data_IF_799930070669
#
_entry.id   IF_799930070669
#
_cell.length_a   1.000
_cell.length_b   1.000
_cell.length_c   1.000
_cell.angle_alpha   90.00
_cell.angle_beta   90.00
_cell.angle_gamma   90.00
#
_symmetry.space_group_name_H-M   'P 1'
#
loop_
_entity.id
_entity.type
_entity.pdbx_description
1 polymer ?
#
# COMPACT_ATOMS: atom_id res chain seq x y z
N UNK A 1 4.29 13.81 -17.63
CA UNK A 1 3.30 14.85 -16.19
C UNK A 1 4.26 14.48 -15.58
N UNK A 2 5.03 15.67 -14.78
CA UNK A 2 5.49 15.83 -13.89
C UNK A 2 5.23 15.16 -12.24
N UNK A 3 6.47 14.47 -11.20
CA UNK A 3 5.78 13.79 -10.47
C UNK A 3 5.14 14.42 -9.52
N UNK A 4 5.53 15.76 -9.46
CA UNK A 4 4.51 16.50 -8.29
C UNK A 4 3.32 16.44 -8.75
N UNK A 5 3.07 17.44 -10.08
CA UNK A 5 1.52 17.32 -10.84
C UNK A 5 1.00 16.29 -10.48
N UNK A 6 1.48 15.23 -10.67
CA UNK A 6 1.02 13.86 -10.79
C UNK A 6 0.42 13.37 -9.58
N UNK A 7 1.00 13.67 -8.28
CA UNK A 7 0.26 13.46 -6.96
C UNK A 7 -0.43 14.52 -6.58
N UNK A 8 -0.44 15.71 -6.67
CA UNK A 8 -1.33 16.88 -6.76
C UNK A 8 -2.35 16.72 -7.15
N UNK A 9 -2.71 16.29 -8.69
CA UNK A 9 -3.60 16.19 -9.26
C UNK A 9 -4.66 14.40 -8.73
N UNK A 10 -3.86 13.67 -8.55
CA UNK A 10 -4.05 12.29 -7.91
C UNK A 10 -5.29 12.72 -6.61
N UNK A 11 -4.54 13.26 -5.79
CA UNK A 11 -5.24 14.21 -4.23
C UNK A 11 -6.22 15.00 -4.56
N UNK A 12 -6.48 15.72 -5.90
CA UNK A 12 -7.47 16.55 -6.29
C UNK A 12 -8.85 15.92 -6.55
N UNK A 13 -8.52 14.71 -7.38
CA UNK A 13 -9.68 14.29 -8.17
C UNK A 13 -9.94 12.46 -7.89
N UNK A 14 -9.72 12.33 -6.62
CA UNK A 14 -9.65 11.05 -6.38
C UNK A 14 -11.16 10.87 -5.61
N UNK A 15 -11.86 10.55 -5.75
CA UNK A 15 -13.29 9.69 -4.82
C UNK A 15 -13.31 8.63 -4.64
N UNK A 16 -12.85 8.52 -3.38
CA UNK A 16 -13.06 6.94 -2.76
C UNK A 16 -14.62 6.69 -3.22
N UNK A 17 -15.74 7.41 -3.70
CA UNK A 17 -17.22 6.71 -3.70
C UNK A 17 -17.07 6.62 -5.27
N UNK A 18 -16.32 6.98 -6.08
CA UNK A 18 -16.71 6.83 -7.40
C UNK A 18 -16.27 5.10 -8.45
N UNK A 19 -15.82 4.41 -7.18
CA UNK A 19 -15.12 3.32 -7.47
C UNK A 19 -13.86 3.32 -8.31
N UNK A 20 -14.00 1.85 -9.39
CA UNK A 20 -12.79 1.89 -9.95
C UNK A 20 -12.51 2.14 -11.47
N UNK A 21 -13.40 2.36 -11.77
CA UNK A 21 -14.39 2.36 -13.53
C UNK A 21 -13.16 3.21 -13.97
N UNK A 22 -13.15 2.99 -15.31
CA UNK A 22 -12.81 3.98 -16.37
C UNK A 22 -13.55 5.25 -16.36
N UNK A 23 -12.58 6.44 -16.52
CA UNK A 23 -13.76 8.18 -17.02
C UNK A 23 -13.55 8.39 -15.11
N UNK A 24 -13.48 7.95 -14.34
CA UNK A 24 -12.88 8.32 -13.07
C UNK A 24 -11.67 9.01 -12.82
N UNK A 25 -11.02 9.91 -13.46
CA UNK A 25 -9.69 10.84 -13.23
C UNK A 25 -8.54 10.63 -12.04
N UNK A 26 -8.67 10.18 -11.30
CA UNK A 26 -7.43 9.77 -10.45
C UNK A 26 -7.44 8.06 -10.53
N UNK A 27 -8.38 7.56 -10.90
CA UNK A 27 -8.29 5.85 -11.39
C UNK A 27 -7.28 5.84 -12.40
N UNK A 28 -8.07 6.65 -13.14
CA UNK A 28 -7.46 6.79 -14.78
C UNK A 28 -6.05 6.81 -14.58
N UNK A 29 -5.50 8.24 -13.86
CA UNK A 29 -4.01 8.43 -13.81
C UNK A 29 -3.46 7.22 -13.18
N UNK A 30 -3.87 6.78 -12.43
CA UNK A 30 -3.38 5.45 -11.64
C UNK A 30 -3.19 4.67 -12.52
N UNK A 31 -3.54 4.18 -13.35
CA UNK A 31 -3.56 3.48 -14.31
C UNK A 31 -2.59 3.48 -15.44
N UNK A 32 -2.06 4.93 -15.66
CA UNK A 32 -1.64 5.08 -16.90
C UNK A 32 0.03 5.53 -16.29
N UNK A 33 0.11 5.82 -14.91
CA UNK A 33 1.42 5.84 -14.02
C UNK A 33 2.50 4.82 -14.82
N UNK A 34 2.15 3.54 -15.02
CA UNK A 34 2.81 2.31 -15.84
C UNK A 34 3.69 3.13 -17.00
N UNK A 35 2.85 3.64 -17.90
CA UNK A 35 3.33 4.18 -19.20
C UNK A 35 4.13 5.46 -19.27
N UNK A 36 3.90 6.31 -18.06
CA UNK A 36 4.72 7.35 -18.19
C UNK A 36 6.10 8.00 -18.13
N UNK A 37 6.19 8.23 -19.09
CA UNK A 37 7.88 8.50 -19.19
C UNK A 37 8.42 9.38 -18.62
N UNK A 38 7.77 10.55 -18.08
CA UNK A 38 8.30 12.03 -17.83
C UNK A 38 8.36 11.81 -16.32
N UNK A 39 8.36 10.57 -15.41
CA UNK A 39 8.35 10.42 -14.52
C UNK A 39 9.98 10.30 -13.91
N UNK A 40 10.68 11.11 -12.62
CA UNK A 40 12.25 11.37 -12.21
C UNK A 40 12.41 9.56 -11.71
N UNK A 41 12.18 8.39 -12.03
CA UNK A 41 12.08 6.98 -12.20
C UNK A 41 14.07 6.78 -12.17
N UNK A 42 15.18 6.47 -10.97
CA UNK A 42 16.32 6.08 -10.92
C UNK A 42 16.57 5.01 -11.81
N UNK A 43 17.76 4.72 -12.51
CA UNK A 43 17.89 3.98 -13.34
C UNK A 43 17.41 2.28 -13.07
N UNK A 44 16.89 1.51 -13.39
CA UNK A 44 16.51 0.28 -13.49
C UNK A 44 15.03 0.31 -12.62
N UNK A 45 14.60 0.91 -12.53
CA UNK A 45 12.86 1.18 -12.26
C UNK A 45 11.67 1.10 -12.68
N UNK A 46 10.61 1.06 -12.17
CA UNK A 46 9.38 1.24 -12.49
C UNK A 46 8.74 1.72 -11.95
N UNK A 47 7.34 2.15 -12.28
CA UNK A 47 6.20 2.89 -11.48
C UNK A 47 4.89 1.78 -11.87
N UNK A 48 3.85 1.89 -10.77
CA UNK A 48 2.63 1.48 -11.48
C UNK A 48 1.98 2.20 -10.23
N UNK A 49 0.30 2.64 -10.71
CA UNK A 49 -0.58 2.86 -9.81
C UNK A 49 -1.82 1.94 -9.11
N UNK A 50 -2.41 2.41 -8.27
CA UNK A 50 -3.83 1.35 -7.61
C UNK A 50 -4.19 1.99 -6.77
N UNK A 51 -5.35 2.55 -7.41
CA UNK A 51 -6.76 3.75 -6.99
C UNK A 51 -7.64 2.36 -6.27
N UNK A 52 -7.20 0.84 -6.29
CA UNK A 52 -8.38 -0.28 -5.79
C UNK A 52 -8.38 -1.28 -6.84
N UNK A 53 -9.68 -2.13 -6.35
CA UNK A 53 -10.26 -3.18 -7.35
C UNK A 53 -11.36 -3.94 -6.59
N UNK A 54 -12.29 -3.57 -8.02
CA UNK A 54 -13.66 -3.41 -7.53
C UNK A 54 -14.46 -2.73 -6.32
N UNK A 55 -13.60 -1.95 -5.47
CA UNK A 55 -14.24 -0.78 -5.00
C UNK A 55 -12.67 -0.23 -4.84
N UNK A 56 -12.69 0.95 -4.56
CA UNK A 56 -11.77 2.48 -4.86
C UNK A 56 -11.04 2.17 -3.32
N UNK A 57 -9.87 2.03 -3.20
CA UNK A 57 -8.98 2.03 -1.95
C UNK A 57 -9.09 3.33 -0.93
N UNK A 58 -9.18 3.02 0.17
CA UNK A 58 -8.90 4.10 0.84
C UNK A 58 -7.65 4.93 1.26
N UNK A 59 -6.58 4.23 0.56
CA UNK A 59 -5.02 4.84 0.13
C UNK A 59 -4.55 4.29 -1.06
N UNK A 60 -4.87 5.39 -1.96
CA UNK A 60 -4.55 5.04 -3.09
C UNK A 60 -2.74 5.00 -2.82
N UNK A 61 -2.25 4.59 -4.04
CA UNK A 61 -0.84 4.59 -3.85
C UNK A 61 -0.02 4.28 -5.43
N UNK A 62 0.92 4.95 -5.53
CA UNK A 62 2.14 4.48 -6.41
C UNK A 62 3.34 3.96 -5.98
N UNK A 63 3.25 2.67 -6.79
CA UNK A 63 4.41 1.92 -6.10
C UNK A 63 5.88 2.12 -7.21
N UNK A 64 6.51 2.39 -6.83
CA UNK A 64 7.86 2.15 -6.93
C UNK A 64 9.07 1.45 -7.01
N UNK A 65 9.62 0.14 -8.05
CA UNK A 65 9.91 -0.90 -7.90
C UNK A 65 11.10 -1.39 -9.03
N UNK A 66 12.31 -1.67 -8.34
CA UNK A 66 13.94 -1.79 -9.11
C UNK A 66 13.90 -2.72 -9.46
N UNK A 67 13.67 -3.09 -10.68
CA UNK A 67 13.72 -4.75 -11.47
C UNK A 67 14.21 -5.71 -11.43
N UNK A 68 15.62 -5.18 -10.66
CA UNK A 68 16.35 -6.13 -9.83
C UNK A 68 16.39 -7.07 -8.21
N UNK A 69 15.47 -6.62 -7.79
CA UNK A 69 15.09 -6.29 -6.54
C UNK A 69 13.65 -7.00 -6.44
N UNK A 70 12.49 -6.59 -6.99
CA UNK A 70 11.12 -7.07 -6.91
C UNK A 70 10.26 -5.66 -8.30
N UNK A 71 9.34 -6.65 -8.12
CA UNK A 71 8.40 -5.54 -9.42
C UNK A 71 6.98 -5.78 -8.60
N UNK A 72 6.52 -5.92 -7.57
CA UNK A 72 5.15 -6.13 -7.31
C UNK A 72 5.06 -6.01 -5.97
N UNK A 73 3.92 -4.88 -5.41
CA UNK A 73 3.84 -4.65 -3.91
C UNK A 73 3.29 -6.06 -2.72
N UNK A 74 3.21 -6.88 -3.45
CA UNK A 74 2.71 -8.04 -2.61
C UNK A 74 4.30 -8.57 -1.78
N UNK A 75 5.14 -8.52 -2.45
CA UNK A 75 6.23 -9.15 -1.54
C UNK A 75 7.50 -8.47 -1.88
N UNK A 76 8.51 -8.99 -1.28
CA UNK A 76 9.99 -8.62 -1.01
C UNK A 76 9.96 -6.94 -0.82
N UNK A 77 11.09 -6.25 -0.98
CA UNK A 77 10.71 -4.50 -0.38
C UNK A 77 10.59 -4.01 -1.82
N UNK A 78 10.35 -2.85 -1.65
CA UNK A 78 9.52 -1.63 -2.59
C UNK A 78 9.61 -0.26 -2.10
N UNK A 79 9.40 1.17 -2.60
CA UNK A 79 8.91 2.11 -2.26
C UNK A 79 7.52 2.60 -3.27
N UNK A 80 7.18 3.14 -2.04
CA UNK A 80 5.80 3.92 -2.96
C UNK A 80 5.42 4.92 -2.08
N UNK A 81 4.33 5.27 -3.02
CA UNK A 81 4.34 6.97 -2.24
C UNK A 81 2.60 6.21 -2.13
N UNK A 82 2.23 6.48 -0.71
CA UNK A 82 0.80 6.23 -0.03
C UNK A 82 0.11 7.31 0.40
N UNK A 83 -1.31 7.54 0.07
CA UNK A 83 -2.10 8.57 0.55
C UNK A 83 -2.95 8.42 1.69
N UNK A 84 -2.34 9.39 2.27
CA UNK A 84 -3.99 9.24 3.25
C UNK A 84 -5.19 8.88 3.06
N UNK A 85 -5.71 8.96 3.92
CA UNK A 85 -6.92 8.14 3.99
C UNK A 85 -8.31 9.68 3.58
N UNK A 86 -7.97 10.88 4.13
CA UNK A 86 -7.89 12.29 3.58
C UNK A 86 -7.31 12.95 2.42
N UNK A 87 -6.67 12.62 2.15
CA UNK A 87 -6.06 12.93 0.30
C UNK A 87 -5.29 14.18 0.65
N UNK A 88 -5.25 14.38 1.83
CA UNK A 88 -4.20 15.74 2.28
C UNK A 88 -3.01 15.95 2.29
N UNK A 89 -2.47 14.36 2.41
CA UNK A 89 -0.62 13.78 2.21
C UNK A 89 -0.71 13.13 1.04
N UNK A 90 1.03 12.87 1.29
CA UNK A 90 1.16 11.54 0.66
C UNK A 90 2.53 11.53 1.22
N UNK A 91 2.67 10.03 1.60
CA UNK A 91 4.22 9.47 2.22
C UNK A 91 4.83 8.53 1.03
N UNK A 92 6.30 9.10 0.95
CA UNK A 92 7.01 7.85 0.14
C UNK A 92 7.60 7.21 1.25
N UNK A 93 7.22 5.95 1.30
CA UNK A 93 7.55 5.03 2.10
C UNK A 93 8.71 4.10 1.78
N UNK A 94 9.79 3.69 2.10
CA UNK A 94 10.48 2.23 2.23
C UNK A 94 9.49 0.79 2.41
N UNK A 95 8.83 0.08 2.25
CA UNK A 95 7.93 -0.80 2.06
C UNK A 95 8.54 -2.31 2.10
N UNK A 96 7.87 -3.22 2.60
CA UNK A 96 7.98 -4.78 2.48
C UNK A 96 6.84 -4.92 2.28
N UNK A 97 6.72 -6.60 1.60
CA UNK A 97 5.46 -7.16 0.90
C UNK A 97 4.84 -8.10 2.45
N UNK A 98 3.48 -7.56 2.40
CA UNK A 98 2.37 -7.86 3.22
C UNK A 98 2.03 -9.31 3.11
N UNK A 99 1.74 -9.22 2.21
CA UNK A 99 0.89 -11.37 1.91
C UNK A 99 1.53 -12.41 2.04
N UNK A 100 2.66 -12.22 2.20
CA UNK A 100 3.11 -14.14 2.41
C UNK A 100 3.02 -13.91 4.03
N UNK A 101 2.73 -12.82 5.00
CA UNK A 101 2.77 -12.44 6.44
C UNK A 101 1.17 -12.57 6.59
N UNK A 102 0.26 -13.02 5.51
CA UNK A 102 -0.94 -12.75 5.65
C UNK A 102 -1.60 -13.87 6.01
N UNK A 103 -1.02 -15.27 5.15
CA UNK A 103 -0.65 -16.66 5.21
C UNK A 103 0.01 -16.71 6.97
N UNK A 104 0.83 -16.44 7.50
CA UNK A 104 1.91 -16.77 8.47
C UNK A 104 1.06 -16.36 9.48
N UNK A 105 0.57 -15.44 9.38
CA UNK A 105 -0.09 -14.70 10.32
C UNK A 105 -1.77 -14.15 10.27
N UNK A 106 -2.52 -15.28 10.26
CA UNK A 106 -3.88 -14.61 10.09
C UNK A 106 -5.11 -13.99 11.09
N UNK A 107 -4.46 -13.58 12.33
CA UNK A 107 -4.38 -12.73 13.80
C UNK A 107 -4.16 -11.32 12.97
N UNK A 108 -5.01 -10.04 12.76
CA UNK A 108 -3.84 -8.94 12.17
C UNK A 108 -3.38 -8.24 13.54
N UNK A 109 -3.62 -8.58 14.61
CA UNK A 109 -2.94 -7.88 15.65
C UNK A 109 -1.53 -8.65 15.83
N UNK A 110 -0.87 -9.92 15.40
CA UNK A 110 -0.27 -10.47 15.55
C UNK A 110 0.61 -10.17 14.40
N UNK A 111 0.24 -10.17 13.06
CA UNK A 111 0.53 -9.97 11.42
C UNK A 111 1.22 -8.37 11.73
N UNK A 112 0.27 -7.18 12.78
CA UNK A 112 1.10 -6.22 12.66
C UNK A 112 2.00 -6.25 13.72
N UNK A 113 2.36 -7.00 14.41
CA UNK A 113 3.65 -7.16 15.61
C UNK A 113 4.46 -7.54 14.64
N UNK A 114 4.33 -8.92 13.85
CA UNK A 114 6.16 -9.09 13.44
C UNK A 114 6.30 -8.14 12.04
N UNK A 115 5.39 -7.45 11.21
CA UNK A 115 5.38 -6.43 10.36
C UNK A 115 6.36 -5.46 10.98
N UNK A 116 6.19 -4.44 12.71
CA UNK A 116 7.19 -3.89 13.13
C UNK A 116 8.25 -4.23 12.95
N UNK A 117 8.39 -5.60 14.03
CA UNK A 117 9.58 -6.50 14.01
C UNK A 117 10.50 -6.70 13.17
N UNK A 118 10.27 -6.86 11.69
CA UNK A 118 10.82 -7.02 10.44
C UNK A 118 11.05 -5.69 9.83
N UNK A 119 10.16 -4.59 9.87
CA UNK A 119 10.52 -3.43 9.71
C UNK A 119 12.04 -2.70 10.08
N UNK A 120 11.70 -2.82 11.63
CA UNK A 120 13.01 -2.33 12.65
C UNK A 120 14.34 -2.59 12.59
N UNK A 121 14.51 -4.34 12.53
CA UNK A 121 15.57 -5.56 11.63
C UNK A 121 15.87 -4.74 10.22
N UNK A 122 14.96 -4.53 9.15
CA UNK A 122 15.35 -3.83 8.13
C UNK A 122 16.21 -2.58 8.38
N UNK A 123 15.62 -1.77 9.10
CA UNK A 123 16.12 -0.49 9.12
C UNK A 123 17.51 -0.19 10.12
N UNK A 124 17.55 -1.33 10.97
CA UNK A 124 18.70 -1.43 11.74
C UNK A 124 19.75 -2.04 10.89
N UNK A 125 19.77 -2.94 10.20
CA UNK A 125 20.41 -2.90 8.32
C UNK A 125 20.63 -1.69 7.31
N UNK A 126 19.92 -0.95 7.53
CA UNK A 126 20.34 0.47 6.59
C UNK A 126 21.36 0.96 7.35
N UNK A 127 22.22 1.65 6.44
CA UNK A 127 23.11 2.98 6.43
C UNK A 127 22.54 4.38 7.43
N UNK A 128 22.92 4.46 8.78
CA UNK A 128 22.56 5.53 8.98
C UNK A 128 22.34 6.94 9.01
N UNK A 129 23.42 7.62 8.09
CA UNK A 129 23.79 9.13 7.53
C UNK A 129 22.37 8.85 6.42
N UNK A 130 22.24 7.78 5.92
CA UNK A 130 21.05 7.64 4.66
C UNK A 130 19.89 7.80 5.64
N UNK A 131 19.58 6.78 6.44
CA UNK A 131 18.48 6.35 7.27
C UNK A 131 17.88 7.77 7.82
N UNK A 132 18.44 9.02 7.76
CA UNK A 132 18.20 9.60 9.03
C UNK A 132 17.47 10.86 8.80
N UNK A 133 17.23 11.03 7.20
CA UNK A 133 15.94 12.53 7.18
C UNK A 133 14.53 11.65 6.64
N UNK A 134 14.96 9.90 7.21
CA UNK A 134 13.98 8.89 6.89
C UNK A 134 12.67 8.44 7.70
N UNK A 135 13.16 9.22 9.09
CA UNK A 135 12.61 8.69 10.35
C UNK A 135 10.93 9.15 10.29
N UNK A 136 10.19 9.49 9.69
CA UNK A 136 8.57 9.22 9.52
C UNK A 136 8.09 8.40 9.96
N UNK A 137 6.87 8.16 10.97
CA UNK A 137 6.22 6.98 10.85
C UNK A 137 4.96 6.88 10.36
N UNK A 138 4.31 6.41 9.21
CA UNK A 138 3.43 6.38 8.82
C UNK A 138 2.08 6.33 9.13
N UNK A 139 0.89 7.50 9.25
CA UNK A 139 -0.36 7.23 10.03
C UNK A 139 -1.16 7.80 8.29
N UNK A 140 -1.42 6.71 8.28
CA UNK A 140 -2.52 6.74 6.63
C UNK A 140 -4.53 6.86 7.38
N UNK A 141 -4.54 7.43 8.32
CA UNK A 141 -5.70 7.85 8.89
C UNK A 141 -7.01 6.60 8.53
N UNK A 142 -6.57 5.35 8.03
CA UNK A 142 -8.21 4.29 7.66
C UNK A 142 -7.67 3.40 9.07
N UNK A 143 -8.88 2.77 9.65
CA UNK A 143 -9.07 1.76 10.34
C UNK A 143 -8.83 0.58 9.72
N UNK A 144 -8.91 0.46 8.12
CA UNK A 144 -9.12 -0.96 7.79
C UNK A 144 -7.65 -1.15 7.71
N UNK A 145 -7.54 -3.16 6.98
CA UNK A 145 -6.70 -3.94 7.77
C UNK A 145 -5.38 -3.46 6.55
N UNK A 146 -5.65 -3.37 5.71
CA UNK A 146 -4.49 -2.95 4.41
C UNK A 146 -3.98 -1.28 4.65
N UNK A 147 -4.73 -0.03 5.19
CA UNK A 147 -3.68 0.46 5.82
C UNK A 147 -2.74 0.38 6.67
N UNK A 148 -3.65 -0.38 7.67
CA UNK A 148 -2.76 -0.39 8.74
C UNK A 148 -1.68 -1.65 8.69
N UNK A 149 -1.76 -2.11 7.90
CA UNK A 149 -0.67 -2.97 7.67
C UNK A 149 0.62 -2.71 7.00
N UNK A 150 0.38 -1.45 5.90
CA UNK A 150 1.33 -0.45 5.35
C UNK A 150 2.15 0.61 6.48
N UNK A 151 1.33 1.00 7.40
CA UNK A 151 1.88 1.45 8.17
C UNK A 151 2.47 0.88 9.20
N UNK A 152 2.41 -0.97 9.36
CA UNK A 152 3.21 -1.61 9.91
C UNK A 152 4.82 -2.08 9.05
N UNK A 153 4.05 -1.90 7.79
CA UNK A 153 5.03 -2.75 7.14
C UNK A 153 6.49 -1.50 7.24
N UNK A 154 6.11 -0.48 6.84
CA UNK A 154 7.26 0.91 6.57
C UNK A 154 8.88 0.76 7.53
N UNK A 155 9.48 0.38 6.84
CA UNK A 155 11.23 0.65 7.33
C UNK A 155 11.48 1.98 7.32
N UNK A 156 11.40 2.67 6.40
CA UNK A 156 11.88 4.57 6.08
C UNK A 156 10.90 5.33 5.27
N UNK A 157 10.76 6.64 5.55
CA UNK A 157 9.18 7.03 5.18
C UNK A 157 10.04 8.71 5.22
N UNK A 158 9.29 9.47 4.44
CA UNK A 158 9.32 10.88 4.36
C UNK A 158 7.24 11.39 3.99
N UNK A 159 6.95 12.28 4.44
CA UNK A 159 5.84 12.82 4.37
C UNK A 159 6.08 14.56 3.77
N UNK A 160 4.86 14.01 2.73
CA UNK A 160 4.51 15.34 2.19
C UNK A 160 3.19 16.12 2.20
N UNK A 161 2.42 17.48 2.90
CA UNK A 161 1.49 17.67 2.84
C UNK A 161 1.18 18.17 1.19
N UNK A 162 0.11 17.99 0.75
CA UNK A 162 -0.44 18.21 -0.30
C UNK A 162 -0.45 19.71 -1.18
N UNK A 163 -0.77 20.31 0.32
CA UNK A 163 -1.44 21.97 0.16
C UNK A 163 0.17 22.62 0.11
N UNK A 164 1.49 22.11 0.31
CA UNK A 164 2.58 22.17 0.47
C UNK A 164 3.66 21.69 0.08
N UNK A 165 3.20 20.95 -1.77
CA UNK A 165 3.84 19.93 -2.07
C UNK A 165 5.47 20.48 -2.59
N UNK A 166 6.59 20.16 -2.18
CA UNK A 166 8.03 20.52 -2.45
C UNK A 166 7.81 20.85 -4.50
N UNK A 167 8.71 21.18 -5.06
CA UNK A 167 8.83 21.51 -6.12
C UNK A 167 10.05 19.61 -6.81
N UNK A 168 9.61 19.59 -7.87
CA UNK A 168 10.14 18.31 -8.65
C UNK A 168 11.29 17.75 -8.20
N UNK A 169 12.07 18.51 -8.56
CA UNK A 169 13.53 18.76 -8.34
C UNK A 169 13.73 18.13 -6.72
N UNK A 170 13.37 18.41 -5.51
CA UNK A 170 13.32 18.10 -4.37
C UNK A 170 12.51 16.79 -4.63
N UNK A 171 11.35 16.49 -5.11
CA UNK A 171 10.69 14.89 -5.33
C UNK A 171 11.74 14.29 -5.69
N UNK A 172 12.51 14.32 -6.94
CA UNK A 172 13.31 13.51 -7.57
C UNK A 172 14.40 13.42 -6.74
N UNK A 173 15.06 13.98 -6.38
CA UNK A 173 16.12 13.74 -5.39
C UNK A 173 15.78 12.86 -4.08
N UNK A 174 14.41 13.47 -3.16
CA UNK A 174 14.05 12.13 -2.24
C UNK A 174 13.39 10.85 -2.95
N UNK A 175 13.16 10.68 -4.01
CA UNK A 175 12.95 9.64 -4.90
C UNK A 175 14.38 8.97 -4.91
N UNK A 176 15.64 9.97 -5.28
CA UNK A 176 16.46 8.91 -5.49
C UNK A 176 17.96 8.69 -4.60
N UNK A 177 17.32 9.04 -3.40
CA UNK A 177 17.43 8.68 -1.91
C UNK A 177 17.13 7.53 -1.52
N UNK A 178 15.77 7.31 -2.03
CA UNK A 178 14.82 6.39 -1.47
C UNK A 178 15.31 4.92 -2.22
N UNK A 179 15.84 5.13 -3.47
CA UNK A 179 16.00 4.27 -4.35
C UNK A 179 17.40 3.91 -3.64
N UNK A 180 18.23 4.53 -2.95
CA UNK A 180 19.71 4.02 -2.38
C UNK A 180 19.12 3.08 -1.04
N UNK A 181 17.72 3.94 -0.05
CA UNK A 181 17.60 3.17 0.96
C UNK A 181 16.87 1.63 0.64
N UNK A 182 16.10 1.52 -0.65
CA UNK A 182 15.83 0.38 -0.83
C UNK A 182 16.56 -0.91 -1.89
N UNK A 183 18.08 -0.15 -2.27
CA UNK A 183 19.09 -0.94 -3.00
C UNK A 183 19.72 -1.28 -1.32
N UNK A 184 20.00 -1.06 -0.66
CA UNK A 184 21.28 -0.87 0.61
C UNK A 184 20.44 -1.85 1.37
N UNK A 185 18.94 -1.60 1.85
CA UNK A 185 17.89 -2.51 2.81
C UNK A 185 17.78 -3.80 1.99
N UNK A 186 17.90 -3.81 0.35
CA UNK A 186 17.68 -5.34 -0.18
C UNK A 186 18.87 -5.96 -0.06
N UNK A 187 20.01 -5.46 -0.60
CA UNK A 187 21.04 -5.91 -0.01
C UNK A 187 21.69 -6.81 1.26
N UNK A 188 21.50 -5.68 2.52
CA UNK A 188 21.70 -6.29 3.71
C UNK A 188 20.51 -7.59 4.39
N UNK A 189 19.88 -7.71 3.68
CA UNK A 189 18.30 -8.54 3.76
C UNK A 189 18.85 -9.77 3.16
N UNK A 190 19.55 -9.71 1.51
CA UNK A 190 19.96 -10.92 1.00
C UNK A 190 21.41 -11.84 1.97
N UNK A 191 22.39 -10.72 2.29
CA UNK A 191 23.56 -10.72 3.23
C UNK A 191 22.76 -11.66 4.40
N UNK A 192 21.98 -11.33 5.34
CA UNK A 192 21.43 -11.43 6.47
C UNK A 192 20.24 -12.57 6.91
N UNK A 193 20.26 -13.07 5.62
CA UNK A 193 18.65 -14.15 5.23
C UNK A 193 19.02 -15.40 5.44
N UNK A 194 20.69 -15.70 5.71
CA UNK A 194 21.28 -16.93 5.25
C UNK A 194 21.21 -17.63 6.46
N UNK A 195 21.38 -16.78 7.71
CA UNK A 195 21.83 -17.36 9.15
C UNK A 195 20.78 -17.84 10.09
N UNK A 196 19.86 -17.22 9.67
CA UNK A 196 18.88 -16.67 11.44
C UNK A 196 17.07 -16.96 10.71
N UNK A 197 16.91 -17.85 9.63
CA UNK A 197 15.54 -18.52 9.52
C UNK A 197 15.80 -19.56 8.90
N UNK A 198 16.81 -20.68 9.46
CA UNK A 198 17.43 -22.45 8.97
C UNK A 198 17.30 -22.54 10.34
N UNK A 199 16.95 -22.25 11.77
CA UNK A 199 16.11 -22.82 12.77
C UNK A 199 15.17 -22.95 13.08
N UNK A 200 13.75 -23.27 12.36
CA UNK A 200 12.81 -23.79 12.96
C UNK A 200 13.69 -25.09 13.73
N UNK A 201 13.52 -25.69 14.90
CA UNK A 201 13.78 -27.13 15.17
C UNK A 201 12.92 -27.73 14.92
N UNK A 202 13.27 -28.89 14.10
CA UNK A 202 13.28 -30.16 13.42
C UNK A 202 12.87 -30.75 14.48
N UNK A 203 11.15 -31.50 14.28
CA UNK A 203 10.11 -31.81 15.41
C UNK A 203 10.90 -33.25 15.08
N UNK A 204 11.46 -33.81 15.95
CA UNK A 204 12.17 -35.04 15.46
C UNK A 204 10.93 -36.23 15.86
N UNK A 205 10.45 -36.59 14.72
CA UNK A 205 9.00 -37.68 14.53
C UNK A 205 9.63 -38.99 14.99
N UNK A 206 9.42 -39.86 16.40
CA UNK A 206 9.94 -40.85 16.37
C UNK A 206 9.73 -41.82 15.90
N UNK A 207 10.81 -42.81 15.67
CA UNK A 207 10.76 -44.02 15.32
C UNK A 207 10.44 -44.92 15.52
N UNK A 208 9.18 -44.81 14.92
CA UNK A 208 8.47 -46.51 14.87
C UNK A 208 8.98 -47.21 13.89
N UNK A 209 8.84 -48.23 14.05
CA UNK A 209 9.69 -49.66 13.37
C UNK A 209 8.46 -50.55 13.19
N UNK A 210 8.32 -50.62 11.75
CA UNK A 210 7.31 -51.94 11.15
C UNK A 210 8.49 -52.33 10.24
N UNK A 211 8.04 -54.06 10.66
CA UNK A 211 8.46 -54.82 9.67
C UNK A 211 8.07 -55.01 8.19
N UNK A 212 8.88 -55.60 7.60
CA UNK A 212 8.47 -55.69 5.74
C UNK A 212 7.47 -56.99 5.57
N UNK A 213 7.13 -56.90 4.30
CA UNK A 213 6.25 -58.39 4.12
C UNK A 213 6.42 -58.10 2.37
N UNK A 214 6.03 -59.60 2.08
CA UNK A 214 6.30 -59.81 0.31
C UNK A 214 5.75 -59.98 0.24
N UNK A 215 5.54 -60.04 -1.43
CA UNK A 215 4.18 -60.25 -2.81
C UNK A 215 4.37 -61.23 -2.83
N UNK A 216 3.30 -62.19 -3.21
CA UNK A 216 2.58 -62.75 -3.83
C UNK A 216 1.01 -63.39 -3.84
N UNK A 217 0.38 -62.91 -4.19
CA UNK A 217 -0.36 -63.72 -5.70
C UNK A 217 -1.74 -64.60 -5.88
N UNK A 218 -2.59 -64.99 -6.84
CA UNK A 218 -3.46 -66.14 -6.77
C UNK A 218 -4.76 -66.13 -6.62
N UNK A 219 -5.45 -65.45 -7.73
CA UNK A 219 -6.95 -65.73 -8.12
C UNK A 219 -7.91 -65.57 -7.56
N UNK A 220 -9.16 -65.61 -8.47
CA UNK A 220 -10.92 -65.16 -8.35
C UNK A 220 -11.37 -66.82 -8.32
N UNK A 221 -12.74 -66.71 -8.89
CA UNK A 221 -13.80 -65.88 -9.29
C UNK A 221 -15.26 -66.08 -7.93
N UNK A 222 -16.08 -65.39 -7.90
CA UNK A 222 -17.45 -65.81 -9.13
C UNK A 222 -18.71 -65.16 -8.91
N UNK A 223 -19.14 -64.04 -9.68
CA UNK A 223 -20.96 -63.90 -10.31
C UNK A 223 -21.24 -63.12 -9.53
N UNK A 224 -22.08 -62.33 -9.53
CA UNK A 224 -23.28 -61.80 -10.88
C UNK A 224 -24.05 -60.59 -10.67
N UNK A 225 -24.96 -60.49 -11.78
CA UNK A 225 -25.22 -59.32 -12.51
C UNK A 225 -26.62 -59.19 -12.03
N UNK A 226 -26.93 -57.79 -12.23
CA UNK A 226 -27.90 -57.36 -12.90
C UNK A 226 -28.86 -55.77 -12.79
N UNK A 227 -29.24 -55.28 -13.91
CA UNK A 227 -29.74 -53.68 -14.05
C UNK A 227 -31.00 -53.74 -13.58
N UNK A 228 -31.69 -52.70 -13.12
CA UNK A 228 -32.91 -51.98 -13.49
C UNK A 228 -32.69 -50.22 -13.43
N UNK A 229 -33.54 -49.75 -13.69
CA UNK A 229 -33.74 -47.95 -13.43
C UNK A 229 -34.96 -47.77 -14.14
N UNK A 230 -35.82 -47.12 -12.98
CA UNK A 230 -36.83 -46.36 -13.44
C UNK A 230 -36.70 -45.86 -11.52
N UNK A 231 -37.91 -44.65 -10.97
CA UNK A 231 -38.53 -44.11 -12.06
C UNK A 231 -38.63 -42.33 -11.50
N UNK A 232 -38.54 -40.98 -12.26
CA UNK A 232 -39.70 -40.32 -12.63
C UNK A 232 -40.62 -40.30 -12.00
N UNK A 233 -40.97 -38.93 -11.43
CA UNK A 233 -41.46 -37.53 -12.24
C UNK A 233 -41.93 -36.82 -11.38
N UNK A 234 -41.78 -35.05 -11.55
CA UNK A 234 -43.22 -34.44 -12.17
C UNK A 234 -43.52 -33.86 -11.04
N UNK A 235 -44.65 -32.80 -10.95
CA UNK A 235 -44.94 -31.37 -11.41
C UNK A 235 -45.79 -30.68 -10.99
N UNK A 236 -46.35 -29.46 -10.81
CA UNK A 236 -46.25 -28.27 -12.23
C UNK A 236 -47.30 -27.04 -11.48
N UNK A 237 -47.41 -25.81 -11.91
CA UNK A 237 -46.53 -24.75 -12.70
C UNK A 237 -47.33 -23.64 -12.84
N UNK A 238 -46.49 -22.36 -13.47
CA UNK A 238 -47.27 -21.27 -13.58
C UNK A 238 -47.51 -20.36 -12.93
N UNK A 239 -48.03 -18.67 -12.46
CA UNK A 239 -47.87 -18.44 -14.26
C UNK A 239 -48.13 -16.93 -13.81
N UNK A 240 -47.56 -15.77 -14.88
CA UNK A 240 -48.05 -14.50 -15.61
C UNK A 240 -48.07 -13.37 -14.74
N UNK A 241 -47.52 -12.59 -14.90
CA UNK A 241 -47.53 -10.98 -15.77
C UNK A 241 -48.71 -10.32 -14.80
N UNK A 242 -48.07 -8.89 -14.19
CA UNK A 242 -48.63 -7.39 -14.77
C UNK A 242 -49.64 -7.25 -14.05
N UNK A 243 -49.26 -6.08 -12.62
CA UNK A 243 -49.78 -4.65 -13.24
C UNK A 243 -49.37 -3.93 -12.71
N UNK A 244 -49.00 -2.75 -13.00
CA UNK A 244 -49.19 -1.32 -12.77
C UNK A 244 -49.93 -0.58 -11.26
N UNK A 245 -49.50 -0.20 -10.28
CA UNK A 245 -49.99 1.10 -9.65
C UNK A 245 -49.01 1.89 -8.50
N UNK A 246 -49.53 2.81 -8.80
CA UNK A 246 -48.38 4.48 -8.98
C UNK A 246 -49.13 4.76 -6.93
N UNK A 247 -47.87 5.10 -6.27
CA UNK A 247 -47.79 5.96 -4.86
C UNK A 247 -47.30 6.93 -4.91
N UNK A 248 -47.57 8.34 -4.90
CA UNK A 248 -46.54 9.50 -4.44
C UNK A 248 -46.99 9.81 -3.04
N UNK A 249 -45.54 9.78 -2.30
CA UNK A 249 -45.26 10.50 -1.26
C UNK A 249 -44.55 11.83 -1.03
N UNK A 250 -44.52 12.34 -1.16
CA UNK A 250 -43.30 13.87 -0.84
C UNK A 250 -43.55 14.27 0.66
N UNK A 251 -42.43 13.64 1.53
CA UNK A 251 -42.19 14.57 2.95
C UNK A 251 -41.61 15.62 2.89
N UNK A 252 -41.18 16.61 2.34
CA UNK A 252 -41.10 18.08 3.04
C UNK A 252 -39.88 17.82 4.10
N UNK A 253 -38.34 18.45 3.41
CA UNK A 253 -37.56 19.45 4.59
C UNK A 253 -37.87 20.36 5.16
N UNK A 254 -37.28 20.12 6.83
CA UNK A 254 -38.14 21.21 7.63
C UNK A 254 -36.69 21.54 8.42
N UNK A 255 -36.44 23.03 7.93
CA UNK A 255 -34.93 23.88 8.37
C UNK A 255 -35.55 25.09 9.19
N UNK A 256 -35.03 25.11 10.20
CA UNK A 256 -34.80 25.97 11.06
C UNK A 256 -33.39 25.70 12.19
N UNK A 257 -32.59 26.44 12.58
CA UNK A 257 -32.51 28.10 13.00
C UNK A 257 -33.09 28.37 14.95
N UNK A 258 -32.86 28.70 15.38
CA UNK A 258 -31.35 30.00 15.05
C UNK A 258 -30.87 30.02 16.48
N UNK A 259 -29.61 31.03 16.69
CA UNK A 259 -28.74 31.60 17.20
C UNK A 259 -27.67 32.54 16.83
N UNK A 260 -27.66 34.01 16.58
CA UNK A 260 -26.20 34.77 16.62
C UNK A 260 -26.32 35.35 17.24
N UNK A 261 -25.01 35.22 18.07
CA UNK A 261 -24.55 36.06 19.20
C UNK A 261 -23.25 36.94 18.56
N UNK A 262 -23.46 38.58 18.38
CA UNK A 262 -22.42 39.30 19.07
C UNK A 262 -21.13 39.53 19.74
N UNK A 263 -19.89 39.13 19.46
CA UNK A 263 -18.90 40.52 19.71
C UNK A 263 -18.16 40.51 19.04
N UNK A 264 -17.95 41.61 18.18
CA UNK A 264 -17.48 42.66 18.54
C UNK A 264 -16.04 42.75 18.32
N UNK A 265 -15.51 43.89 17.51
CA UNK A 265 -14.10 44.53 16.99
C UNK A 265 -13.15 45.42 17.79
N UNK A 266 -11.86 45.17 18.13
CA UNK A 266 -11.16 45.30 18.16
C UNK A 266 -9.93 45.54 17.64
N UNK A 267 -8.96 46.65 17.44
CA UNK A 267 -7.90 46.55 16.48
C UNK A 267 -6.67 46.06 17.40
N UNK A 268 -6.11 45.54 16.64
CA UNK A 268 -4.78 45.57 17.02
C UNK A 268 -3.41 45.29 16.02
N UNK A 269 -2.42 46.41 16.29
CA UNK A 269 -1.36 46.11 15.47
C UNK A 269 -0.34 45.25 14.62
N UNK A 270 -0.16 45.73 13.84
CA UNK A 270 0.75 44.50 12.76
C UNK A 270 2.13 45.17 13.52
N UNK A 271 3.25 44.04 13.64
CA UNK A 271 4.71 44.19 13.78
C UNK A 271 5.19 43.24 13.87
N UNK A 272 6.12 43.13 12.66
CA UNK A 272 6.86 41.95 11.90
C UNK A 272 8.36 42.04 12.93
N UNK A 273 8.43 40.91 13.47
CA UNK A 273 9.86 40.47 14.18
C UNK A 273 10.94 40.16 13.32
N UNK A 274 11.73 40.95 12.39
CA UNK A 274 12.62 40.23 11.53
C UNK A 274 13.98 39.84 12.57
N UNK A 275 14.63 39.13 12.49
CA UNK A 275 16.09 38.67 12.84
C UNK A 275 17.23 39.31 11.73
N UNK A 276 18.13 40.08 12.30
CA UNK A 276 19.13 40.66 12.21
C UNK A 276 19.73 39.87 11.12
N UNK A 277 20.52 40.39 9.48
CA UNK A 277 21.26 39.86 8.88
C UNK A 277 22.43 40.03 9.66
N UNK A 278 23.65 39.03 9.35
CA UNK A 278 25.19 38.96 9.77
C UNK A 278 25.73 38.75 8.24
N UNK A 279 26.27 39.85 7.40
CA UNK A 279 26.55 39.94 6.22
C UNK A 279 28.04 39.47 6.69
N UNK A 280 28.86 38.89 5.94
CA UNK A 280 30.01 38.33 5.51
C UNK A 280 30.31 38.01 3.75
N UNK A 281 31.56 38.37 2.95
CA UNK A 281 31.51 38.58 1.85
C UNK A 281 32.28 37.18 1.51
N UNK A 282 31.97 36.50 0.41
CA UNK A 282 33.21 35.53 -0.02
C UNK A 282 34.80 35.56 -0.41
N UNK A 283 35.62 35.08 0.39
CA UNK A 283 36.99 34.86 0.15
C UNK A 283 37.30 34.42 -1.53
N UNK A 284 37.82 34.84 -2.50
CA UNK A 284 38.45 34.13 -3.92
C UNK A 284 39.40 33.24 -3.56
N UNK A 285 39.18 31.90 -3.95
CA UNK A 285 40.22 31.25 -4.21
C UNK A 285 40.48 31.18 -5.61
N UNK A 286 41.88 31.37 -6.07
CA UNK A 286 41.94 31.42 -7.40
C UNK A 286 43.09 29.85 -7.05
N UNK A 287 43.03 29.49 -8.89
CA UNK A 287 43.87 28.48 -9.25
C UNK A 287 45.34 28.29 -9.45
N UNK A 288 45.84 27.73 -9.39
CA UNK A 288 47.59 27.56 -9.87
C UNK A 288 47.61 25.82 -9.48
N UNK A 289 48.92 25.03 -9.93
CA UNK A 289 48.55 25.28 -11.58
C UNK A 289 47.99 24.35 -11.97
#
# INVERSE_FOLDING_TARGET
MHLRDLLIRIAETYDPKAGTASGVSAQDLLREVEEMSDLPLPHGFVASGYGGKGSASSTPWIGVFGKAINTQAQEGLYLAYIFDATLASVTLTLQQGVTKLSGEYPKLGDRLKELKRRARHLRAGIEPELALHWAHTPAFRSKLERPRAYEAASVAARRYEIASMPEEEVLAEDLHVASLLLRDAAAGHRSGFSSQWRTSPSFTRGRATSPPMTPSTVFAPTTAATTTSTSRAAVDAGSDATRNSSRTSAFTSSRAGINRSHKACTRGTWSCAVPPWIGSAPGSWKARP
#
